data_IF_760681052268
#
_entry.id   IF_760681052268
#
_cell.length_a   1.000
_cell.length_b   1.000
_cell.length_c   1.000
_cell.angle_alpha   90.00
_cell.angle_beta   90.00
_cell.angle_gamma   90.00
#
_symmetry.space_group_name_H-M   'P 1'
#
loop_
_entity.id
_entity.type
_entity.pdbx_description
1 polymer ?
#
# COMPACT_ATOMS: atom_id res chain seq x y z
N UNK A 1 -5.64 16.45 -0.70
CA UNK A 1 -5.84 14.66 -0.85
C UNK A 1 -4.75 14.81 -1.99
N UNK A 2 -3.89 13.75 -1.04
CA UNK A 2 -2.39 12.74 -1.74
C UNK A 2 -2.95 12.47 -3.36
N UNK A 3 -2.00 13.58 -4.04
CA UNK A 3 -1.72 13.31 -5.50
C UNK A 3 -0.60 11.89 -5.65
N UNK A 4 -1.21 10.62 -5.11
CA UNK A 4 -0.59 9.46 -5.48
C UNK A 4 -1.35 7.93 -6.24
N UNK A 5 -1.28 8.21 -7.60
CA UNK A 5 -2.35 7.72 -8.13
C UNK A 5 -2.03 5.66 -8.28
N UNK A 6 -0.33 5.92 -7.87
CA UNK A 6 -0.19 4.50 -7.58
C UNK A 6 1.38 4.68 -6.32
N UNK A 7 1.01 3.42 -5.53
CA UNK A 7 2.04 3.06 -4.87
C UNK A 7 2.72 1.68 -5.26
N UNK A 8 4.00 1.28 -5.18
CA UNK A 8 4.63 0.05 -5.88
C UNK A 8 5.36 -0.12 -4.36
N UNK A 9 4.54 -1.67 -4.10
CA UNK A 9 5.76 -2.33 -2.74
C UNK A 9 5.89 -3.54 -3.22
N UNK A 10 7.17 -3.73 -2.38
CA UNK A 10 8.33 -5.05 -2.47
C UNK A 10 7.53 -5.76 -1.72
N UNK A 11 6.42 -6.35 -2.20
CA UNK A 11 5.72 -7.16 -1.67
C UNK A 11 6.80 -8.64 -1.65
N UNK A 12 6.84 -9.14 -0.47
CA UNK A 12 7.28 -10.46 -0.51
C UNK A 12 6.42 -11.87 0.07
N UNK A 13 4.96 -11.47 1.20
CA UNK A 13 4.26 -12.31 1.00
C UNK A 13 3.98 -12.47 2.23
N UNK A 14 5.16 -12.02 3.63
CA UNK A 14 5.58 -12.03 4.89
C UNK A 14 3.86 -11.07 5.17
N UNK A 15 3.50 -11.32 6.58
CA UNK A 15 2.63 -10.74 7.46
C UNK A 15 2.69 -9.26 7.19
N UNK A 16 4.64 -9.02 7.03
CA UNK A 16 4.21 -7.10 7.51
C UNK A 16 4.49 -6.53 6.40
N UNK A 17 4.68 -7.23 5.36
CA UNK A 17 4.11 -7.03 3.61
C UNK A 17 2.67 -6.60 3.47
N UNK A 18 1.77 -7.44 4.08
CA UNK A 18 0.33 -7.94 3.86
C UNK A 18 -0.13 -6.48 4.74
N UNK A 19 -0.06 -6.02 5.68
CA UNK A 19 -0.26 -5.45 6.26
C UNK A 19 0.13 -3.98 6.14
N UNK A 20 1.13 -3.88 5.66
CA UNK A 20 1.51 -2.26 4.88
C UNK A 20 0.89 -2.39 3.22
N UNK A 21 0.48 -3.01 2.56
CA UNK A 21 -0.55 -3.18 1.84
C UNK A 21 -1.47 -2.59 2.02
N UNK A 22 -2.15 -3.50 3.42
CA UNK A 22 -3.67 -3.02 3.34
C UNK A 22 -3.68 -1.32 4.03
N UNK A 23 -2.99 -1.34 4.40
CA UNK A 23 -3.13 0.12 5.38
C UNK A 23 -2.36 1.24 4.08
N UNK A 24 -2.14 1.03 3.01
CA UNK A 24 -1.20 1.61 2.07
C UNK A 24 -3.25 2.14 1.34
N UNK A 25 -3.67 1.49 1.24
CA UNK A 25 -4.68 1.30 0.85
C UNK A 25 -5.77 1.94 0.64
N UNK A 26 -5.63 1.68 2.36
CA UNK A 26 -6.80 2.70 3.44
C UNK A 26 -6.26 4.02 3.58
N UNK A 27 -5.20 4.09 3.65
CA UNK A 27 -4.23 5.53 3.79
C UNK A 27 -4.63 6.89 2.57
N UNK A 28 -4.20 6.14 1.33
CA UNK A 28 -3.80 6.67 0.11
C UNK A 28 -4.91 6.23 -0.88
N UNK A 29 -6.04 5.86 -0.89
CA UNK A 29 -6.94 5.39 -1.91
C UNK A 29 -6.18 4.82 -2.96
N UNK A 30 -5.23 4.82 -3.17
CA UNK A 30 -4.62 4.34 -4.21
C UNK A 30 -4.22 2.55 -4.82
N UNK A 31 -4.03 2.40 -5.94
CA UNK A 31 -3.72 0.57 -5.94
C UNK A 31 -2.17 0.82 -5.91
#
# INVERSE_FOLDING_TARGET
>A
MAEFDKVVLSYSGGLDTSVILKWLQETYNCE
#
